data_IF_510293972350
#
_entry.id   IF_510293972350
#
_cell.length_a   1.000
_cell.length_b   1.000
_cell.length_c   1.000
_cell.angle_alpha   90.00
_cell.angle_beta   90.00
_cell.angle_gamma   90.00
#
_symmetry.space_group_name_H-M   'P 1'
#
loop_
_entity.id
_entity.type
_entity.pdbx_description
1 polymer ?
#
# COMPACT_ATOMS: atom_id res chain seq x y z
N UNK A 1 -20.74 -1.21 19.91
CA UNK A 1 -19.56 -1.22 18.85
C UNK A 1 -20.23 -2.16 17.72
N UNK A 2 -20.33 -1.90 16.98
CA UNK A 2 -20.85 -3.51 15.80
C UNK A 2 -19.52 -3.25 14.98
N UNK A 3 -19.75 -4.95 14.44
CA UNK A 3 -18.48 -5.29 13.76
C UNK A 3 -17.72 -4.53 12.42
N UNK A 4 -18.89 -3.50 12.00
CA UNK A 4 -18.23 -2.23 10.76
C UNK A 4 -16.89 -1.32 11.96
N UNK A 5 -17.68 -0.78 13.06
CA UNK A 5 -16.68 0.28 13.96
C UNK A 5 -15.01 -0.31 13.73
N UNK A 6 -15.56 -1.95 14.43
CA UNK A 6 -13.99 -2.54 14.85
C UNK A 6 -13.05 -2.32 13.35
N UNK A 7 -14.02 -2.61 11.83
CA UNK A 7 -13.05 -2.63 10.77
C UNK A 7 -12.26 -1.35 10.70
N UNK A 8 -13.52 -0.42 10.82
CA UNK A 8 -12.84 0.81 10.64
C UNK A 8 -11.77 1.37 11.59
N UNK A 9 -11.59 0.98 12.46
CA UNK A 9 -10.75 1.29 13.70
C UNK A 9 -9.79 0.54 13.33
N UNK A 10 -9.29 -0.91 13.09
CA UNK A 10 -8.25 -1.45 12.19
C UNK A 10 -8.04 -1.15 10.99
N UNK A 11 -8.67 -0.77 10.11
CA UNK A 11 -8.76 0.13 9.07
C UNK A 11 -7.63 1.89 8.87
N UNK A 12 -8.25 2.45 9.66
CA UNK A 12 -7.41 3.83 10.08
C UNK A 12 -6.64 3.52 11.12
N UNK A 13 -5.68 2.34 11.61
CA UNK A 13 -4.83 2.02 12.36
C UNK A 13 -4.01 2.38 11.31
N UNK A 14 -4.39 1.09 10.57
CA UNK A 14 -3.32 0.80 9.70
C UNK A 14 -2.03 1.53 8.84
N UNK A 15 -2.90 2.49 8.11
CA UNK A 15 -2.43 3.76 7.67
C UNK A 15 -1.03 4.49 7.95
N UNK A 16 -1.33 4.90 9.73
CA UNK A 16 -0.50 5.44 10.38
C UNK A 16 0.98 4.37 10.62
N UNK A 17 -0.10 2.92 11.19
CA UNK A 17 1.02 1.79 11.42
C UNK A 17 1.85 1.77 10.56
N UNK A 18 1.34 1.55 9.18
CA UNK A 18 2.44 1.25 8.18
C UNK A 18 3.17 1.93 7.66
N UNK A 19 2.80 3.48 7.86
CA UNK A 19 3.78 4.79 7.87
C UNK A 19 5.30 4.45 8.70
N UNK A 20 4.57 4.61 9.82
CA UNK A 20 5.51 4.89 11.37
C UNK A 20 6.59 3.59 10.91
N UNK A 21 6.33 2.17 10.59
CA UNK A 21 6.76 0.89 10.30
C UNK A 21 8.08 1.89 9.54
N UNK A 22 7.36 2.35 8.05
CA UNK A 22 8.62 2.47 6.94
C UNK A 22 9.77 3.76 7.39
N UNK A 23 9.43 4.46 7.90
CA UNK A 23 10.06 5.57 8.36
C UNK A 23 10.67 4.80 9.74
N UNK A 24 10.10 4.14 10.36
CA UNK A 24 11.38 3.34 11.59
C UNK A 24 12.19 2.55 10.80
N UNK A 25 11.83 1.69 9.65
CA UNK A 25 13.00 0.77 8.69
C UNK A 25 13.77 1.66 7.97
N UNK A 26 13.61 2.84 7.69
CA UNK A 26 14.37 4.05 6.68
C UNK A 26 15.78 4.39 7.52
N UNK A 27 15.22 4.91 9.09
CA UNK A 27 15.92 5.21 10.40
C UNK A 27 17.06 4.60 10.63
N UNK A 28 16.92 2.98 10.39
CA UNK A 28 17.36 1.79 11.22
C UNK A 28 18.36 1.66 9.86
N UNK A 29 17.98 1.18 8.79
CA UNK A 29 18.68 0.70 7.26
C UNK A 29 18.96 1.29 6.80
N UNK A 30 18.87 2.87 6.92
CA UNK A 30 19.56 4.47 5.85
C UNK A 30 19.34 4.15 4.55
N UNK A 31 18.76 3.00 3.69
CA UNK A 31 17.90 3.21 2.50
C UNK A 31 17.07 4.18 2.04
N UNK A 32 17.51 4.76 0.97
CA UNK A 32 16.58 5.47 -0.18
C UNK A 32 15.48 4.82 -0.35
N UNK A 33 14.49 5.37 -0.50
CA UNK A 33 12.80 5.05 -1.25
C UNK A 33 12.94 5.07 -2.23
N UNK A 34 12.81 3.46 -2.46
CA UNK A 34 12.88 3.03 -3.88
C UNK A 34 11.21 2.65 -4.49
N UNK A 35 11.38 2.46 -5.44
CA UNK A 35 9.90 2.54 -6.13
C UNK A 35 9.08 1.21 -5.29
N UNK A 36 9.28 0.06 -4.78
CA UNK A 36 8.78 -0.96 -3.76
C UNK A 36 8.61 -0.48 -2.60
N UNK A 37 8.69 0.40 -1.89
CA UNK A 37 8.55 1.21 -0.87
C UNK A 37 7.46 2.25 -1.11
N UNK A 38 7.36 3.07 -2.25
CA UNK A 38 6.20 3.40 -2.46
C UNK A 38 4.90 3.07 -2.99
N UNK A 39 4.84 1.83 -3.56
CA UNK A 39 4.05 0.91 -4.02
C UNK A 39 3.24 0.72 -2.63
N UNK A 40 4.38 0.17 -1.53
CA UNK A 40 3.90 -0.05 -0.53
C UNK A 40 2.78 0.83 0.70
N UNK A 41 3.80 1.84 0.50
CA UNK A 41 2.83 3.11 1.01
C UNK A 41 1.96 3.35 0.42
N UNK A 42 1.35 3.52 -0.75
CA UNK A 42 0.49 3.79 -1.80
C UNK A 42 -0.69 2.65 -1.07
N UNK A 43 -0.16 1.87 -1.46
CA UNK A 43 -1.20 0.35 -0.56
C UNK A 43 -1.91 0.60 0.62
N UNK A 44 -0.77 0.58 1.55
CA UNK A 44 -0.95 1.45 3.03
C UNK A 44 -2.42 2.35 3.22
N UNK A 45 -1.87 3.46 2.70
CA UNK A 45 -2.87 4.73 2.71
C UNK A 45 -4.08 4.43 1.42
N UNK A 46 -3.89 4.08 0.58
CA UNK A 46 -5.77 4.09 -0.04
C UNK A 46 -6.69 3.13 0.30
N UNK A 47 -6.02 1.60 0.35
CA UNK A 47 -6.64 0.51 0.52
C UNK A 47 -7.49 0.74 2.18
N UNK A 48 -6.95 0.80 3.49
CA UNK A 48 -8.21 1.61 4.25
C UNK A 48 -8.69 2.34 3.87
N UNK A 49 -8.51 3.53 3.28
CA UNK A 49 -9.48 4.26 2.96
C UNK A 49 -11.11 4.29 1.80
N UNK A 50 -10.42 3.08 0.88
CA UNK A 50 -11.81 3.08 0.25
C UNK A 50 -12.40 1.66 0.69
N UNK A 51 -11.87 1.11 1.71
CA UNK A 51 -12.43 0.24 2.77
C UNK A 51 -13.58 0.66 3.43
N UNK A 52 -12.80 1.78 4.38
CA UNK A 52 -14.03 2.57 5.05
C UNK A 52 -14.97 3.26 4.19
N UNK A 53 -14.79 4.17 3.16
CA UNK A 53 -15.57 4.63 2.07
C UNK A 53 -16.63 3.82 1.72
N UNK A 54 -16.53 2.23 1.24
CA UNK A 54 -16.68 1.30 0.92
C UNK A 54 -18.54 1.21 2.04
N UNK A 55 -17.78 0.49 3.62
CA UNK A 55 -18.49 0.30 4.45
C UNK A 55 -19.30 1.26 5.23
N UNK A 56 -19.28 2.95 4.46
CA UNK A 56 -20.07 3.95 4.88
C UNK A 56 -20.89 4.14 3.66
N UNK A 57 -20.76 3.60 2.42
CA UNK A 57 -21.92 3.23 1.27
C UNK A 57 -21.54 5.04 0.70
N UNK A 58 -20.43 5.49 0.82
CA UNK A 58 -20.68 6.85 -0.13
C UNK A 58 -18.97 6.47 -1.28
N UNK A 59 -19.08 5.42 -1.15
CA UNK A 59 -18.46 4.89 -2.42
C UNK A 59 -19.50 3.74 -3.16
N UNK A 60 -19.99 4.12 -4.74
CA UNK A 60 -20.53 3.14 -5.22
C UNK A 60 -19.41 1.90 -5.82
N UNK A 61 -20.05 0.92 -5.91
CA UNK A 61 -19.51 -0.48 -6.15
C UNK A 61 -18.16 -0.14 -7.68
N UNK A 62 -19.15 0.18 -8.63
CA UNK A 62 -18.45 0.43 -9.65
C UNK A 62 -16.75 1.62 -9.34
N UNK A 63 -17.04 2.25 -8.57
CA UNK A 63 -15.98 2.83 -8.02
C UNK A 63 -15.21 2.30 -7.32
N UNK A 64 -15.71 1.46 -5.75
CA UNK A 64 -14.49 0.65 -4.89
C UNK A 64 -14.09 -0.19 -6.51
N UNK A 65 -14.49 -0.82 -6.89
CA UNK A 65 -13.65 -2.29 -8.79
C UNK A 65 -12.62 -1.11 -9.09
N UNK A 66 -12.93 -0.11 -9.81
CA UNK A 66 -12.16 0.93 -10.87
C UNK A 66 -10.57 1.03 -9.51
N UNK A 67 -10.99 1.79 -8.38
CA UNK A 67 -9.99 2.00 -7.45
C UNK A 67 -9.57 0.39 -6.56
N UNK A 68 -9.62 -0.35 -6.55
CA UNK A 68 -9.05 -1.80 -6.65
C UNK A 68 -8.23 -2.03 -7.72
N UNK A 69 -8.88 -1.71 -9.02
CA UNK A 69 -8.25 -2.30 -9.94
C UNK A 69 -7.18 -1.76 -10.31
N UNK A 70 -7.16 0.08 -9.91
CA UNK A 70 -6.03 0.68 -10.44
C UNK A 70 -4.71 0.75 -9.65
N UNK A 71 -5.16 0.56 -7.89
CA UNK A 71 -4.55 -0.29 -6.80
C UNK A 71 -3.40 -1.42 -7.29
N UNK A 72 -4.61 -2.26 -8.17
CA UNK A 72 -3.77 -3.83 -8.46
C UNK A 72 -2.72 -3.30 -9.43
N UNK A 73 -3.20 -2.71 -10.52
CA UNK A 73 -2.76 -2.64 -11.82
C UNK A 73 -1.47 -1.85 -11.18
N UNK A 74 -1.22 -0.69 -10.37
CA UNK A 74 -0.47 -0.38 -9.84
C UNK A 74 0.87 -0.96 -9.08
N UNK A 75 0.56 -1.80 -8.44
CA UNK A 75 1.67 -2.43 -7.59
C UNK A 75 2.07 -3.45 -8.57
N UNK A 76 1.18 -4.33 -9.40
CA UNK A 76 1.52 -5.26 -10.74
C UNK A 76 2.42 -4.58 -11.71
N UNK A 77 2.83 -2.95 -12.06
CA UNK A 77 3.51 -2.84 -12.69
C UNK A 77 5.27 -2.41 -12.34
N UNK A 78 5.29 -2.95 -11.22
CA UNK A 78 6.95 -2.75 -10.65
C UNK A 78 7.51 -4.15 -10.33
N UNK A 79 6.34 -5.42 -10.70
CA UNK A 79 6.76 -6.68 -10.32
C UNK A 79 7.84 -6.97 -11.04
N UNK A 80 8.11 -7.20 -12.20
CA UNK A 80 9.32 -7.16 -13.37
C UNK A 80 10.29 -6.26 -13.04
N UNK A 81 10.37 -5.43 -12.54
CA UNK A 81 11.51 -4.45 -12.09
C UNK A 81 12.40 -4.98 -11.35
N UNK A 82 12.09 -5.90 -10.50
CA UNK A 82 12.51 -6.90 -9.43
C UNK A 82 14.22 -7.34 -9.60
N UNK A 83 15.08 -6.39 -9.45
CA UNK A 83 16.29 -7.05 -9.64
C UNK A 83 17.04 -7.15 -8.14
N UNK A 84 17.13 -8.45 -7.74
CA UNK A 84 17.49 -9.02 -6.54
C UNK A 84 18.88 -8.12 -6.32
N UNK A 85 19.41 -8.37 -5.03
CA UNK A 85 20.80 -7.29 -4.59
C UNK A 85 21.23 -8.58 -4.54
N UNK A 86 22.44 -8.39 -5.39
CA UNK A 86 23.42 -9.60 -5.49
C UNK A 86 23.72 -10.29 -7.04
N UNK A 87 22.64 -9.74 -7.98
CA UNK A 87 23.28 -9.96 -9.31
C UNK A 87 23.97 -9.53 -10.00
N UNK A 88 25.29 -10.20 -10.35
CA UNK A 88 26.18 -9.50 -11.01
C UNK A 88 25.76 -8.73 -11.85
N UNK A 89 26.25 -7.61 -12.58
CA UNK A 89 25.55 -6.97 -13.89
C UNK A 89 26.49 -7.35 -14.94
N UNK A 90 26.08 -8.30 -16.05
CA UNK A 90 26.96 -8.61 -16.55
C UNK A 90 26.59 -7.18 -18.03
N UNK A 91 28.13 -6.64 -17.82
CA UNK A 91 27.78 -5.95 -18.78
C UNK A 91 28.27 -6.35 -20.20
N UNK A 92 27.33 -6.67 -21.23
CA UNK A 92 27.60 -6.51 -22.44
C UNK A 92 27.39 -5.06 -23.20
#
# INVERSE_FOLDING_TARGET
MTTKDYIEIAAALTGPLGIGLVMLQRLKTGRSIGARIVQFVTVVLLFPVVLILGLEKVLDSATIGTMLGGVAGFILSRVGEYVPAGAKQDDD
#
